data_IF_688459455767
#
_entry.id   IF_688459455767
#
_cell.length_a   1.000
_cell.length_b   1.000
_cell.length_c   1.000
_cell.angle_alpha   90.00
_cell.angle_beta   90.00
_cell.angle_gamma   90.00
#
_symmetry.space_group_name_H-M   'P 1'
#
loop_
_entity.id
_entity.type
_entity.pdbx_description
1 polymer ?
#
# COMPACT_ATOMS: atom_id res chain seq x y z
N UNK A 1 -3.20 14.15 -9.76
CA UNK A 1 -3.07 13.84 -8.67
C UNK A 1 -4.22 12.89 -8.17
N UNK A 2 -3.92 12.03 -7.03
CA UNK A 2 -4.82 11.42 -6.33
C UNK A 2 -4.67 11.48 -4.79
N UNK A 3 -5.52 12.24 -4.17
CA UNK A 3 -5.37 12.42 -2.64
C UNK A 3 -6.37 11.55 -2.05
N UNK A 4 -6.18 11.07 -0.89
CA UNK A 4 -7.21 10.40 0.07
C UNK A 4 -6.81 10.80 1.44
N UNK A 5 -7.92 11.48 2.08
CA UNK A 5 -7.16 11.02 3.66
C UNK A 5 -7.23 9.38 4.29
N UNK A 6 -5.97 9.63 5.19
CA UNK A 6 -5.95 8.16 5.89
C UNK A 6 -7.27 8.08 6.63
N UNK A 7 -7.62 6.51 7.15
CA UNK A 7 -8.82 6.39 7.15
C UNK A 7 -10.05 6.65 6.64
N UNK A 8 -10.11 7.57 5.47
CA UNK A 8 -11.07 7.86 4.68
C UNK A 8 -11.80 6.57 4.21
N UNK A 9 -12.99 6.56 3.59
CA UNK A 9 -13.41 5.26 3.12
C UNK A 9 -12.83 5.60 1.37
N UNK A 10 -12.36 4.36 0.92
CA UNK A 10 -12.11 3.53 -0.51
C UNK A 10 -12.90 4.10 -1.12
N UNK A 11 -12.33 5.05 -2.44
CA UNK A 11 -13.69 5.08 -3.49
C UNK A 11 -12.65 4.81 -4.67
N UNK A 12 -11.37 4.60 -4.93
CA UNK A 12 -10.71 5.14 -6.14
C UNK A 12 -11.10 3.61 -6.93
N UNK A 13 -11.75 2.90 -6.61
CA UNK A 13 -12.24 1.62 -7.73
C UNK A 13 -12.99 1.04 -7.07
N UNK A 14 -14.47 0.66 -7.90
CA UNK A 14 -15.27 0.02 -7.61
C UNK A 14 -14.76 -1.60 -7.87
N UNK A 15 -14.24 -2.03 -8.42
CA UNK A 15 -14.14 -3.24 -9.08
C UNK A 15 -13.10 -3.91 -7.73
N UNK A 16 -12.67 -3.62 -7.30
CA UNK A 16 -11.43 -4.39 -5.92
C UNK A 16 -11.51 -3.47 -4.52
N UNK A 17 -12.79 -3.55 -3.85
CA UNK A 17 -13.30 -3.03 -2.72
C UNK A 17 -14.20 -3.79 -2.51
N UNK A 18 -13.88 -3.61 -0.56
CA UNK A 18 -14.97 -4.14 0.17
C UNK A 18 -15.93 -2.98 0.89
N UNK A 19 -16.76 -3.47 1.70
CA UNK A 19 -17.75 -2.33 1.98
C UNK A 19 -16.86 -1.39 3.46
N UNK A 20 -15.56 -1.96 3.79
CA UNK A 20 -14.90 -1.66 5.15
C UNK A 20 -13.44 -1.34 3.98
N UNK A 21 -13.64 -0.92 3.27
CA UNK A 21 -11.74 -0.90 2.81
C UNK A 21 -11.75 0.66 3.12
N UNK A 22 -10.84 0.93 3.78
CA UNK A 22 -10.15 2.25 4.23
C UNK A 22 -8.63 2.89 3.60
N UNK A 23 -8.34 4.24 3.08
CA UNK A 23 -7.57 4.70 2.33
C UNK A 23 -6.53 4.71 3.60
N UNK A 24 -5.32 4.46 2.83
CA UNK A 24 -4.12 4.45 3.92
C UNK A 24 -2.80 5.15 2.79
N UNK A 25 -2.23 6.21 3.07
CA UNK A 25 -0.88 6.63 2.29
C UNK A 25 -0.97 7.41 1.02
N UNK A 26 -2.24 7.72 0.72
CA UNK A 26 -3.04 8.56 -0.59
C UNK A 26 -2.34 10.25 -0.47
N UNK A 27 -0.80 10.04 -0.58
CA UNK A 27 -0.36 11.50 -0.31
C UNK A 27 -0.13 12.36 -1.41
N UNK A 28 -0.58 13.52 -1.29
CA UNK A 28 -0.61 14.80 -2.38
C UNK A 28 0.25 16.07 -1.98
N UNK A 29 0.79 16.29 -2.72
CA UNK A 29 1.23 18.25 -2.41
C UNK A 29 0.30 18.94 -2.35
N UNK A 30 0.39 19.37 -0.73
CA UNK A 30 -0.33 21.17 -0.27
C UNK A 30 -0.85 20.01 0.89
N UNK A 31 -1.40 19.05 0.86
CA UNK A 31 -2.16 18.13 2.05
C UNK A 31 -1.21 17.77 3.41
N UNK A 32 -1.35 17.87 4.41
CA UNK A 32 -0.80 17.69 5.50
C UNK A 32 -0.67 15.85 5.58
N UNK A 33 0.28 15.79 6.08
CA UNK A 33 0.79 14.19 6.81
C UNK A 33 1.31 13.92 8.07
N UNK A 34 0.93 12.32 9.02
CA UNK A 34 1.73 13.08 10.24
C UNK A 34 3.07 12.28 9.78
N UNK A 35 4.02 12.94 9.97
CA UNK A 35 5.37 12.48 10.44
C UNK A 35 6.10 11.94 11.40
N UNK A 36 6.90 10.95 11.41
CA UNK A 36 7.19 10.15 12.41
C UNK A 36 8.66 9.25 11.93
N UNK A 37 8.83 8.58 13.21
CA UNK A 37 9.77 7.47 13.27
C UNK A 37 8.73 6.54 13.00
N UNK A 38 8.95 5.11 12.23
CA UNK A 38 8.23 3.71 12.49
C UNK A 38 9.33 2.84 12.96
N UNK A 39 9.02 1.66 12.77
CA UNK A 39 9.84 0.65 13.74
C UNK A 39 10.57 -0.09 12.06
N UNK A 40 11.78 -0.65 12.15
CA UNK A 40 12.11 -1.32 10.92
C UNK A 40 11.45 -2.53 10.75
N UNK A 41 10.91 -3.55 11.72
CA UNK A 41 10.17 -4.46 11.30
C UNK A 41 8.95 -4.20 11.02
N UNK A 42 8.04 -2.84 10.96
CA UNK A 42 7.45 -2.63 10.33
C UNK A 42 7.49 -2.16 8.43
N UNK A 43 8.57 -1.29 8.26
CA UNK A 43 8.86 -1.25 7.26
C UNK A 43 9.24 -2.97 6.32
N UNK A 44 10.00 -3.79 6.88
CA UNK A 44 10.45 -4.97 6.59
C UNK A 44 8.73 -5.32 6.23
N UNK A 45 7.98 -5.71 6.97
CA UNK A 45 6.96 -6.26 6.41
C UNK A 45 5.94 -5.98 5.56
N UNK A 46 5.68 -4.69 5.67
CA UNK A 46 5.06 -3.35 4.76
C UNK A 46 6.04 -4.09 2.87
N UNK A 47 7.06 -3.65 3.25
CA UNK A 47 7.97 -4.35 1.65
C UNK A 47 6.98 -5.60 1.62
N UNK A 48 6.97 -6.55 2.43
CA UNK A 48 6.51 -7.94 1.68
C UNK A 48 4.74 -7.71 0.74
N UNK A 49 4.10 -6.89 1.62
CA UNK A 49 3.17 -5.79 0.89
C UNK A 49 3.41 -5.75 -0.53
N UNK A 50 4.24 -5.17 -0.75
CA UNK A 50 4.75 -4.28 -1.79
C UNK A 50 5.08 -5.36 -3.39
N UNK A 51 5.87 -6.39 -2.49
CA UNK A 51 6.55 -7.48 -3.57
C UNK A 51 5.21 -8.23 -4.19
N UNK A 52 4.32 -8.34 -3.50
CA UNK A 52 2.51 -8.71 -4.54
C UNK A 52 1.75 -8.11 -4.65
N UNK A 53 1.95 -6.74 -5.17
CA UNK A 53 1.01 -5.51 -5.74
C UNK A 53 -0.50 -6.04 -6.33
N UNK A 54 -1.37 -5.59 -6.43
CA UNK A 54 -3.13 -5.65 -6.42
C UNK A 54 -2.85 -4.85 -7.72
N UNK A 55 -3.97 -5.24 -8.67
CA UNK A 55 -3.82 -5.27 -10.12
C UNK A 55 -3.55 -3.85 -10.73
N UNK A 56 -2.31 -4.06 -11.37
CA UNK A 56 -1.73 -2.76 -12.28
C UNK A 56 -2.77 -1.93 -12.61
N UNK A 57 -2.61 -0.61 -12.20
CA UNK A 57 -3.11 0.58 -12.74
C UNK A 57 -2.91 0.72 -14.12
N UNK A 58 -3.42 1.17 -14.91
CA UNK A 58 -2.66 1.73 -16.61
C UNK A 58 -1.88 2.78 -16.73
N UNK A 59 -1.30 3.27 -15.33
CA UNK A 59 -0.77 4.19 -15.06
C UNK A 59 0.47 4.13 -13.95
N UNK A 60 1.11 5.70 -13.69
CA UNK A 60 1.93 5.31 -12.51
C UNK A 60 1.10 6.28 -11.61
N UNK A 61 1.42 6.71 -10.16
CA UNK A 61 1.56 7.83 -9.03
C UNK A 61 3.12 8.02 -8.92
N UNK A 62 2.96 9.30 -9.24
CA UNK A 62 4.53 9.75 -9.50
C UNK A 62 4.55 10.41 -7.77
N UNK A 63 5.68 10.71 -6.99
CA UNK A 63 6.01 11.14 -5.64
C UNK A 63 5.90 13.00 -6.02
N UNK A 64 4.51 13.32 -5.49
CA UNK A 64 4.46 14.55 -5.68
C UNK A 64 5.52 15.65 -5.07
N UNK A 65 5.64 14.71 -3.61
CA UNK A 65 6.55 15.24 -2.46
C UNK A 65 8.33 15.86 -2.62
N UNK A 66 8.72 14.67 -3.74
CA UNK A 66 10.22 15.01 -3.51
C UNK A 66 10.41 16.58 -4.40
N UNK A 67 11.69 16.71 -4.01
CA UNK A 67 12.23 18.11 -4.96
C UNK A 67 12.17 17.65 -6.40
N UNK A 68 13.09 16.56 -6.46
CA UNK A 68 13.56 15.96 -8.00
C UNK A 68 12.70 14.89 -8.11
N UNK A 69 11.46 14.31 -8.73
CA UNK A 69 10.84 13.70 -8.88
C UNK A 69 11.66 13.32 -10.19
N UNK A 70 11.69 11.42 -9.97
CA UNK A 70 12.08 10.32 -11.13
C UNK A 70 11.33 10.87 -12.03
N UNK A 71 12.10 10.53 -13.49
CA UNK A 71 11.36 10.54 -14.72
C UNK A 71 10.76 9.45 -15.08
N UNK A 72 9.46 9.11 -14.74
CA UNK A 72 8.91 7.36 -14.55
C UNK A 72 8.63 6.93 -13.25
N UNK A 73 8.44 5.80 -13.35
CA UNK A 73 8.28 4.69 -12.04
C UNK A 73 9.49 4.80 -11.38
N UNK A 74 9.17 5.50 -10.10
CA UNK A 74 10.16 5.04 -8.61
C UNK A 74 10.42 3.81 -8.68
N UNK A 75 12.01 3.24 -8.79
CA UNK A 75 12.48 2.12 -8.29
C UNK A 75 12.86 2.28 -6.97
N UNK A 76 12.37 1.71 -6.27
CA UNK A 76 13.43 1.45 -4.63
C UNK A 76 13.56 -0.13 -4.38
N UNK A 77 14.48 -0.25 -3.52
CA UNK A 77 15.51 -0.81 -3.58
C UNK A 77 15.03 -1.22 -1.84
N UNK A 78 14.90 -2.13 -1.63
CA UNK A 78 14.64 -2.92 0.14
C UNK A 78 15.54 -4.09 -0.10
N UNK A 79 16.19 -4.51 1.08
CA UNK A 79 16.49 -6.28 1.14
C UNK A 79 17.22 -6.71 -0.31
N UNK A 80 17.68 -6.31 -0.85
CA UNK A 80 18.54 -6.59 -2.10
C UNK A 80 17.71 -6.85 -3.09
N UNK A 81 16.15 -6.41 -2.64
CA UNK A 81 14.88 -6.45 -3.55
C UNK A 81 14.38 -5.09 -4.23
N UNK A 82 14.55 -4.85 -5.90
CA UNK A 82 14.18 -3.83 -6.42
C UNK A 82 12.45 -3.81 -7.12
N UNK A 83 12.23 -3.16 -6.80
CA UNK A 83 10.51 -2.65 -7.14
C UNK A 83 10.53 -1.49 -7.82
N UNK A 84 9.14 -1.31 -8.62
CA UNK A 84 8.98 -0.32 -9.41
C UNK A 84 7.67 0.04 -8.67
N UNK A 85 7.73 1.28 -7.70
CA UNK A 85 6.56 1.74 -7.03
C UNK A 85 5.44 2.42 -8.49
N UNK A 86 4.34 2.95 -7.03
CA UNK A 86 3.73 3.80 -8.32
C UNK A 86 2.38 2.68 -8.76
N UNK A 87 2.34 2.06 -8.96
CA UNK A 87 1.77 0.93 -10.38
C UNK A 87 0.76 0.16 -10.02
N UNK A 88 0.50 0.06 -8.42
CA UNK A 88 -0.12 -1.00 -8.09
C UNK A 88 -1.04 -0.34 -6.54
N UNK A 89 -1.65 -0.95 -6.14
CA UNK A 89 -2.16 -1.16 -4.56
C UNK A 89 -1.62 -2.41 -3.70
N UNK A 90 -1.47 -2.37 -2.54
CA UNK A 90 -1.64 -3.08 -1.42
C UNK A 90 -3.12 -3.32 -0.80
N UNK A 91 -3.49 -4.79 -0.37
CA UNK A 91 -4.25 -4.98 0.63
C UNK A 91 -3.74 -5.66 1.81
N UNK A 92 -4.11 -4.82 3.21
CA UNK A 92 -4.06 -5.08 4.27
C UNK A 92 -5.01 -5.47 5.22
N UNK A 93 -5.04 -6.40 5.83
CA UNK A 93 -6.63 -6.86 6.97
C UNK A 93 -6.10 -6.52 7.99
N UNK A 94 -7.06 -5.74 9.06
CA UNK A 94 -7.09 -5.29 10.00
C UNK A 94 -7.86 -5.54 11.33
N UNK A 95 -8.37 -5.40 12.35
CA UNK A 95 -9.26 -5.63 13.13
C UNK A 95 -10.48 -5.51 12.38
N UNK A 96 -11.45 -6.60 13.17
CA UNK A 96 -13.18 -5.62 12.90
C UNK A 96 -13.59 -6.18 11.37
N UNK A 97 -12.91 -7.05 10.22
CA UNK A 97 -13.14 -6.76 9.25
C UNK A 97 -12.73 -5.75 8.57
N UNK A 98 -11.93 -4.81 8.76
CA UNK A 98 -11.53 -3.91 8.20
C UNK A 98 -10.34 -4.40 7.06
N UNK A 99 -10.26 -3.66 5.82
CA UNK A 99 -9.37 -3.71 4.72
C UNK A 99 -8.48 -2.22 4.67
N UNK A 100 -7.49 -2.35 4.61
CA UNK A 100 -6.59 -0.83 4.02
C UNK A 100 -6.47 -1.08 2.98
N UNK A 101 -6.05 -0.33 2.67
CA UNK A 101 -6.02 -0.11 0.68
C UNK A 101 -5.13 1.14 0.60
N UNK A 102 -4.00 0.85 0.36
CA UNK A 102 -2.74 1.73 -0.04
C UNK A 102 -2.46 1.51 -1.07
N UNK A 103 -1.02 2.41 -1.95
CA UNK A 103 -0.25 2.85 -3.11
C UNK A 103 0.75 2.05 -2.84
N UNK A 104 1.15 1.26 -3.92
CA UNK A 104 2.78 0.42 -3.05
C UNK A 104 3.77 1.79 -3.41
N UNK A 105 3.49 2.65 -3.90
CA UNK A 105 4.30 4.35 -3.24
C UNK A 105 4.28 4.55 -1.65
N UNK A 106 3.50 3.79 -1.02
CA UNK A 106 3.17 4.23 0.46
C UNK A 106 5.10 3.93 1.03
N UNK A 107 5.62 2.83 0.60
CA UNK A 107 6.84 2.39 0.85
C UNK A 107 7.81 3.82 0.93
N UNK A 108 8.01 4.46 -0.37
CA UNK A 108 8.79 4.96 -0.72
C UNK A 108 8.13 6.80 0.39
N UNK A 109 7.00 6.69 0.67
CA UNK A 109 6.41 7.71 1.88
C UNK A 109 7.22 7.76 3.04
N UNK A 110 7.02 6.69 3.31
CA UNK A 110 7.23 6.24 4.86
C UNK A 110 8.89 6.24 4.88
N UNK A 111 9.42 5.55 4.05
CA UNK A 111 11.00 6.11 4.00
C UNK A 111 11.77 7.25 3.89
N UNK A 112 11.52 7.51 2.68
CA UNK A 112 11.99 9.41 1.88
C UNK A 112 11.35 10.71 2.23
N UNK A 113 9.61 10.17 2.95
CA UNK A 113 9.44 11.63 3.56
C UNK A 113 8.72 11.65 5.30
N UNK A 114 9.14 10.17 5.50
CA UNK A 114 9.11 10.13 6.99
C UNK A 114 7.83 10.11 7.47
N UNK A 115 7.05 9.34 6.37
CA UNK A 115 5.37 9.19 6.41
C UNK A 115 5.02 8.58 7.49
N UNK A 116 4.37 8.64 8.47
CA UNK A 116 4.26 7.96 9.65
C UNK A 116 2.64 7.79 9.14
N UNK A 117 2.27 6.42 8.76
CA UNK A 117 0.85 5.84 8.62
C UNK A 117 0.39 6.01 10.75
N UNK A 118 -0.92 5.84 10.04
CA UNK A 118 -2.47 5.35 11.39
C UNK A 118 -1.95 4.20 12.12
N UNK A 119 -1.85 4.16 13.63
CA UNK A 119 -0.97 3.10 14.37
C UNK A 119 -1.94 1.92 14.01
N UNK A 120 -3.12 1.93 13.32
CA UNK A 120 -4.00 0.32 13.25
C UNK A 120 -3.73 -0.09 11.93
N UNK A 121 -3.29 0.58 11.15
CA UNK A 121 -2.76 0.49 9.93
C UNK A 121 -1.09 -0.36 10.16
N UNK A 122 -0.64 0.47 10.97
CA UNK A 122 1.12 -0.16 11.49
C UNK A 122 0.65 -1.93 12.41
N UNK A 123 -0.39 -2.40 12.67
CA UNK A 123 -0.92 -3.01 13.22
C UNK A 123 -1.29 -4.32 12.72
N UNK A 124 -1.67 -3.70 11.86
CA UNK A 124 -2.21 -4.51 10.57
C UNK A 124 -1.49 -4.85 10.01
N UNK A 125 -0.44 -3.99 9.43
CA UNK A 125 0.68 -5.16 8.53
C UNK A 125 1.94 -5.67 9.63
N UNK A 126 1.96 -5.20 10.77
CA UNK A 126 2.65 -6.46 11.19
C UNK A 126 1.89 -7.81 12.02
N UNK A 127 0.37 -8.20 11.86
CA UNK A 127 -0.44 -8.91 12.33
C UNK A 127 -0.72 -9.43 11.32
N UNK A 128 -1.48 -8.86 10.01
CA UNK A 128 -1.98 -9.58 8.95
C UNK A 128 -1.22 -10.86 8.08
N UNK A 129 -1.85 -11.85 7.53
CA UNK A 129 -1.32 -12.31 6.63
C UNK A 129 -0.62 -12.41 5.45
N UNK A 130 0.25 -12.73 5.00
CA UNK A 130 1.18 -12.15 3.76
C UNK A 130 0.77 -12.16 2.84
N UNK A 131 0.47 -11.34 1.64
CA UNK A 131 0.26 -11.86 0.00
C UNK A 131 0.60 -12.90 -0.24
N UNK A 132 2.00 -13.82 -0.24
CA UNK A 132 2.37 -14.72 -0.63
C UNK A 132 1.81 -16.16 -0.05
N UNK A 133 0.93 -15.71 1.28
CA UNK A 133 0.09 -17.15 1.72
C UNK A 133 -1.24 -17.56 1.56
N UNK A 134 -1.83 -19.04 1.42
CA UNK A 134 -3.00 -19.25 1.13
C UNK A 134 -3.60 -18.48 1.93
N UNK A 135 -3.62 -18.31 2.91
CA UNK A 135 -4.66 -17.73 4.12
C UNK A 135 -4.91 -16.22 3.58
N UNK A 136 -3.94 -15.62 3.27
CA UNK A 136 -4.60 -14.20 2.54
C UNK A 136 -4.65 -14.34 1.45
N UNK A 137 -4.81 -15.50 0.28
CA UNK A 137 -5.45 -15.34 -1.08
C UNK A 137 -6.83 -15.99 -0.65
N UNK A 138 -7.29 -16.96 0.40
CA UNK A 138 -8.56 -17.29 0.64
C UNK A 138 -9.48 -16.01 1.31
N UNK A 139 -8.57 -15.23 2.44
CA UNK A 139 -9.62 -13.99 2.95
C UNK A 139 -9.83 -13.17 1.45
N UNK A 140 -9.13 -12.91 0.58
CA UNK A 140 -9.50 -11.98 -0.75
C UNK A 140 -10.22 -12.46 -1.48
N UNK A 141 -10.97 -13.77 -1.27
CA UNK A 141 -12.25 -14.49 -1.78
C UNK A 141 -13.34 -14.55 -1.27
N UNK A 142 -13.20 -14.40 0.50
CA UNK A 142 -13.87 -14.71 1.35
C UNK A 142 -14.65 -13.28 1.02
N UNK A 143 -13.56 -12.30 0.79
CA UNK A 143 -14.67 -10.45 1.28
C UNK A 143 -15.32 -10.48 -0.65
N UNK A 144 -14.80 -11.18 -1.33
CA UNK A 144 -15.29 -11.00 -2.60
C UNK A 144 -14.81 -10.10 -3.80
N UNK A 145 -13.27 -10.31 -3.45
CA UNK A 145 -12.40 -9.64 -4.12
C UNK A 145 -12.05 -10.48 -5.32
N UNK A 146 -12.29 -10.50 -6.01
CA UNK A 146 -12.04 -11.55 -7.45
C UNK A 146 -11.30 -11.01 -8.61
N UNK A 147 -10.53 -11.74 -9.28
CA UNK A 147 -9.60 -11.59 -10.39
C UNK A 147 -8.58 -11.11 -9.94
N UNK A 148 -7.80 -11.74 -8.79
CA UNK A 148 -6.31 -11.39 -8.14
C UNK A 148 -5.87 -11.77 -8.53
N UNK A 149 -4.65 -10.97 -9.22
CA UNK A 149 -3.59 -11.79 -10.32
C UNK A 149 -2.89 -12.93 -8.91
N UNK A 150 -2.04 -14.14 -9.70
CA UNK A 150 -1.11 -14.73 -8.47
C UNK A 150 0.02 -14.06 -8.38
N UNK A 151 0.94 -14.16 -6.83
CA UNK A 151 1.99 -13.68 -6.94
C UNK A 151 2.97 -13.39 -7.43
N UNK A 152 3.63 -12.79 -8.25
CA UNK A 152 4.94 -12.69 -9.04
C UNK A 152 5.62 -13.34 -8.31
N UNK A 153 5.70 -14.92 -8.53
CA UNK A 153 7.29 -15.28 -8.88
C UNK A 153 7.96 -15.04 -9.36
N UNK A 154 9.14 -14.44 -8.62
CA UNK A 154 10.36 -14.40 -9.11
C UNK A 154 11.06 -15.09 -10.15
#
# INVERSE_FOLDING_TARGET
MTYFEDLSVYNYSSQWTYKKTLNIGWLGRGFDYTIGEVEEKFIDRLWLFCLTPVPQTRGFHECELCSNPAIGPLVFEHNLQKRKLGRSEIRVFGKHGIVYAAPNLIMHYVCDHHYQPPIEFIEAVLSSDLPSTKKYDDRMRELGIQDWPPPLHG
#
